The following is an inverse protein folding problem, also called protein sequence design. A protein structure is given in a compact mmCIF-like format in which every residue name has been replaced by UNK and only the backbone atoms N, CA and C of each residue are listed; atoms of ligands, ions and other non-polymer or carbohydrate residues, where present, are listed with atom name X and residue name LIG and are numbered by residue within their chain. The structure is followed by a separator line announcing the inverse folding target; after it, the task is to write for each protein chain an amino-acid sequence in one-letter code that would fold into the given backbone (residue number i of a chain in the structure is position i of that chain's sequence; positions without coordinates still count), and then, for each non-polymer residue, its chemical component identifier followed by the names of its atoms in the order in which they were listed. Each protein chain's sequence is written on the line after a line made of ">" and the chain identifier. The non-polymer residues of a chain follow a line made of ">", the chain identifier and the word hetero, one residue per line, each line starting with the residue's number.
data_IF_141043717593
#
_entry.id   IF_141043717593
#
_cell.length_a   1.000
_cell.length_b   1.000
_cell.length_c   1.000
_cell.angle_alpha   90.00
_cell.angle_beta   90.00
_cell.angle_gamma   90.00
#
_symmetry.space_group_name_H-M   'P 1'
#
loop_
_entity.id
_entity.type
_entity.pdbx_description
1 polymer ?
#
# COMPACT_ATOMS: atom_id res chain seq x y z
N UNK A 1 -10.74 -5.01 -22.52
CA UNK A 1 -11.40 -4.49 -21.21
C UNK A 1 -10.82 -5.13 -20.05
N UNK A 2 -10.09 -4.47 -19.07
CA UNK A 2 -9.13 -5.46 -18.28
C UNK A 2 -10.42 -5.79 -17.16
N UNK A 3 -10.39 -7.22 -16.44
CA UNK A 3 -10.99 -7.69 -15.15
C UNK A 3 -10.39 -8.31 -14.44
N UNK A 4 -9.48 -7.49 -13.45
CA UNK A 4 -8.66 -7.29 -12.00
C UNK A 4 -9.89 -7.82 -11.10
N UNK A 5 -10.46 -8.49 -11.02
CA UNK A 5 -11.71 -9.10 -10.04
C UNK A 5 -11.07 -9.51 -8.51
N UNK A 6 -9.79 -9.84 -8.50
CA UNK A 6 -8.84 -10.76 -7.68
C UNK A 6 -8.25 -9.45 -6.10
N UNK A 7 -8.26 -10.09 -5.80
CA UNK A 7 -7.34 -9.70 -4.56
C UNK A 7 -6.34 -10.40 -4.25
N UNK A 8 -4.93 -9.58 -3.56
CA UNK A 8 -3.70 -10.47 -3.84
C UNK A 8 -3.69 -10.65 -1.84
N UNK A 9 -4.12 -11.54 -1.54
CA UNK A 9 -3.84 -11.91 0.06
C UNK A 9 -2.98 -13.18 0.19
N UNK A 10 -2.40 -13.08 1.23
CA UNK A 10 -1.22 -13.99 1.74
C UNK A 10 -0.71 -14.61 0.40
N UNK A 11 -0.25 -13.75 -0.09
CA UNK A 11 0.78 -13.98 -1.68
C UNK A 11 -0.17 -14.56 -2.75
N UNK A 12 -1.07 -14.74 -2.69
CA UNK A 12 -1.80 -15.49 -3.54
C UNK A 12 -3.22 -14.46 -4.38
N UNK A 13 -3.53 -14.32 -5.69
CA UNK A 13 -5.24 -13.86 -5.84
C UNK A 13 -5.86 -14.90 -5.94
N UNK A 14 -6.74 -14.12 -4.86
CA UNK A 14 -8.43 -14.60 -4.79
C UNK A 14 -9.08 -13.72 -4.94
N UNK A 15 -10.16 -14.57 -4.94
CA UNK A 15 -11.63 -13.88 -5.31
C UNK A 15 -12.05 -13.20 -3.84
N UNK A 16 -12.75 -12.19 -4.34
CA UNK A 16 -13.57 -11.49 -3.34
C UNK A 16 -14.71 -12.31 -2.95
N UNK A 17 -14.91 -12.25 -1.12
CA UNK A 17 -16.35 -12.84 -0.85
C UNK A 17 -17.78 -12.22 -1.31
N UNK A 18 -17.15 -10.79 -1.95
CA UNK A 18 -18.65 -10.34 -2.44
C UNK A 18 -18.53 -10.75 -3.91
N UNK A 19 -19.71 -9.70 -4.64
CA UNK A 19 -19.94 -9.99 -5.82
C UNK A 19 -19.72 -8.37 -6.82
N UNK A 20 -19.93 -7.30 -5.73
CA UNK A 20 -19.80 -6.04 -6.12
C UNK A 20 -18.67 -5.90 -7.10
N UNK A 21 -18.62 -4.64 -8.08
CA UNK A 21 -17.63 -4.43 -8.96
C UNK A 21 -17.67 -2.74 -8.96
N UNK A 22 -16.14 -2.15 -9.20
CA UNK A 22 -16.16 -0.78 -9.14
C UNK A 22 -15.82 -0.85 -10.71
N UNK A 23 -16.19 0.03 -11.91
CA UNK A 23 -15.72 0.18 -12.88
C UNK A 23 -14.68 1.41 -13.19
N UNK A 24 -13.54 1.06 -13.67
CA UNK A 24 -12.66 1.91 -13.65
C UNK A 24 -12.66 2.83 -15.00
N UNK A 25 -12.72 3.85 -14.80
CA UNK A 25 -12.57 5.21 -15.90
C UNK A 25 -11.64 5.73 -16.67
N UNK A 26 -11.27 5.66 -18.22
CA UNK A 26 -10.20 7.03 -18.32
C UNK A 26 -10.65 8.22 -18.16
N UNK A 27 -10.28 8.90 -17.66
CA UNK A 27 -10.70 9.85 -17.42
C UNK A 27 -10.10 11.07 -18.66
N UNK A 28 -9.98 10.85 -19.73
CA UNK A 28 -9.46 11.69 -21.58
C UNK A 28 -10.61 11.22 -22.12
N UNK A 29 -11.12 9.82 -21.73
CA UNK A 29 -11.63 9.58 -22.96
C UNK A 29 -13.50 9.49 -22.46
N UNK A 30 -13.73 9.02 -20.71
CA UNK A 30 -14.63 8.82 -20.49
C UNK A 30 -15.72 7.17 -20.12
N UNK A 31 -14.73 6.45 -21.18
CA UNK A 31 -14.64 5.23 -21.49
C UNK A 31 -14.27 4.34 -20.25
N UNK A 32 -15.24 3.43 -19.91
CA UNK A 32 -14.60 2.05 -19.10
C UNK A 32 -13.38 1.32 -19.70
N UNK A 33 -12.77 1.48 -18.79
CA UNK A 33 -11.02 0.53 -18.93
C UNK A 33 -10.78 -1.14 -18.46
N UNK A 34 -11.75 -0.74 -17.40
CA UNK A 34 -11.85 -2.24 -16.72
C UNK A 34 -12.10 -2.17 -15.85
N UNK A 35 -12.40 -3.29 -15.28
CA UNK A 35 -13.01 -3.51 -13.47
C UNK A 35 -12.56 -3.80 -12.83
N UNK A 36 -12.63 -3.34 -11.53
CA UNK A 36 -12.46 -4.28 -10.04
C UNK A 36 -13.40 -4.69 -9.20
N UNK A 37 -12.75 -5.71 -8.34
CA UNK A 37 -14.23 -6.60 -6.94
C UNK A 37 -13.89 -4.61 -6.52
N UNK A 38 -15.09 -4.69 -5.50
CA UNK A 38 -15.55 -4.07 -4.35
C UNK A 38 -15.54 -4.84 -2.94
N UNK A 39 -14.47 -4.35 -2.66
CA UNK A 39 -14.06 -5.64 -1.53
C UNK A 39 -14.99 -5.71 -0.05
N UNK A 40 -14.88 -6.45 0.38
CA UNK A 40 -15.96 -6.35 1.39
C UNK A 40 -15.07 -6.46 2.85
N UNK A 41 -15.58 -6.13 4.06
CA UNK A 41 -14.82 -6.36 5.40
C UNK A 41 -14.54 -7.67 5.60
N UNK A 42 -15.23 -8.49 5.07
CA UNK A 42 -14.81 -10.24 5.10
C UNK A 42 -13.44 -10.37 4.40
N UNK A 43 -12.87 -9.59 3.18
CA UNK A 43 -12.08 -9.74 2.25
C UNK A 43 -10.63 -9.12 3.15
N UNK A 44 -10.95 -7.86 4.00
CA UNK A 44 -10.46 -7.26 4.92
C UNK A 44 -9.48 -7.67 5.85
N UNK A 45 -10.62 -8.74 6.35
CA UNK A 45 -10.81 -10.27 7.91
C UNK A 45 -9.30 -10.64 7.41
N UNK A 46 -9.78 -11.38 5.72
CA UNK A 46 -8.55 -12.07 5.59
C UNK A 46 -7.37 -11.89 4.93
N UNK A 47 -6.90 -10.88 5.09
CA UNK A 47 -5.99 -9.67 4.62
C UNK A 47 -5.08 -9.15 6.12
N UNK A 48 -6.49 -9.14 7.04
CA UNK A 48 -5.08 -8.63 8.10
C UNK A 48 -4.82 -10.15 8.74
N UNK A 49 -5.54 -11.12 8.91
CA UNK A 49 -5.39 -12.17 9.43
C UNK A 49 -4.02 -13.18 9.06
N UNK A 50 -3.69 -12.74 7.67
CA UNK A 50 -2.56 -13.11 6.58
C UNK A 50 -1.45 -12.04 7.43
N UNK A 51 -1.60 -10.71 7.11
CA UNK A 51 -0.59 -9.86 7.87
C UNK A 51 -0.04 -10.01 9.41
N UNK A 52 -1.06 -10.41 10.27
CA UNK A 52 -0.84 -10.76 11.31
C UNK A 52 0.01 -12.15 12.14
N UNK A 53 -0.61 -13.30 10.89
CA UNK A 53 0.39 -14.36 10.63
C UNK A 53 1.71 -14.20 10.13
N UNK A 54 2.28 -13.15 9.36
CA UNK A 54 3.34 -12.77 8.89
C UNK A 54 4.30 -12.13 9.77
N UNK A 55 3.25 -11.17 10.81
CA UNK A 55 4.38 -10.24 11.38
C UNK A 55 5.82 -11.03 12.21
N UNK A 56 5.16 -11.92 13.39
CA UNK A 56 5.91 -12.70 14.57
C UNK A 56 7.52 -12.95 13.36
N UNK A 57 7.69 -13.36 12.00
CA UNK A 57 8.61 -13.67 11.06
C UNK A 57 9.55 -12.67 11.12
N UNK A 58 8.07 -11.70 10.55
CA UNK A 58 9.15 -10.80 9.05
C UNK A 58 9.88 -10.06 10.24
N UNK A 59 8.89 -9.05 11.44
CA UNK A 59 9.42 -8.17 12.20
C UNK A 59 10.94 -8.42 12.80
N UNK A 60 11.33 -9.59 12.61
CA UNK A 60 12.41 -10.33 13.22
C UNK A 60 13.45 -10.87 12.05
N UNK A 61 13.32 -10.22 11.09
CA UNK A 61 14.21 -10.58 9.91
C UNK A 61 15.24 -9.90 10.35
N UNK A 62 16.42 -9.77 9.75
CA UNK A 62 17.63 -9.19 9.81
C UNK A 62 17.71 -7.43 9.05
N UNK A 63 18.18 -6.60 9.65
CA UNK A 63 18.26 -5.11 8.40
C UNK A 63 18.90 -5.29 6.88
N UNK A 64 19.88 -6.47 7.02
CA UNK A 64 20.09 -6.97 5.43
C UNK A 64 19.29 -7.78 4.89
N UNK A 65 18.29 -8.67 5.00
CA UNK A 65 17.27 -9.38 4.65
C UNK A 65 16.03 -8.55 3.88
N UNK A 66 15.78 -7.21 4.79
CA UNK A 66 15.33 -5.83 4.43
C UNK A 66 15.67 -5.59 3.55
N UNK A 67 16.76 -4.96 3.32
CA UNK A 67 17.52 -4.14 2.36
C UNK A 67 18.12 -4.79 0.97
N UNK A 68 17.83 -6.02 0.77
CA UNK A 68 17.59 -7.39 0.00
C UNK A 68 16.77 -7.11 -0.94
N UNK A 69 15.41 -7.34 0.16
CA UNK A 69 14.12 -7.36 -0.28
C UNK A 69 13.75 -5.65 -1.39
N UNK A 70 14.31 -4.86 -0.32
CA UNK A 70 13.78 -3.53 -0.96
C UNK A 70 14.69 -3.38 -2.65
N UNK A 71 15.61 -3.97 -2.50
CA UNK A 71 16.50 -3.83 -3.80
C UNK A 71 16.03 -4.88 -4.95
N UNK A 72 15.70 -5.93 -4.26
CA UNK A 72 14.67 -6.87 -5.11
C UNK A 72 13.20 -6.30 -5.88
N UNK A 73 12.81 -5.42 -4.79
CA UNK A 73 11.26 -4.96 -5.50
C UNK A 73 11.76 -3.83 -6.61
N UNK A 74 13.03 -3.27 -5.76
CA UNK A 74 13.30 -2.28 -7.40
C UNK A 74 13.51 -2.93 -8.86
N UNK A 75 14.61 -3.86 -8.65
CA UNK A 75 14.55 -4.76 -10.23
C UNK A 75 13.38 -4.84 -10.43
N UNK A 76 12.90 -5.62 -10.09
CA UNK A 76 11.26 -5.87 -10.37
C UNK A 76 10.55 -5.44 -10.84
N UNK A 77 10.45 -4.09 -10.10
CA UNK A 77 9.58 -2.48 -10.68
C UNK A 77 10.16 -2.23 -11.66
N UNK A 78 11.40 -2.00 -12.16
CA UNK A 78 12.09 -1.71 -13.11
C UNK A 78 11.35 -2.46 -14.90
N UNK A 79 11.51 -3.72 -14.38
CA UNK A 79 11.23 -4.51 -15.85
C UNK A 79 9.99 -4.25 -16.17
N UNK A 80 9.09 -3.30 -15.04
CA UNK A 80 7.38 -3.09 -15.01
C UNK A 80 7.32 -1.62 -15.54
N UNK A 81 8.29 -1.24 -16.03
CA UNK A 81 8.03 0.75 -16.54
C UNK A 81 7.44 0.63 -17.62
N UNK A 82 7.05 -0.42 -18.48
CA UNK A 82 6.25 0.67 -19.38
C UNK A 82 4.82 0.25 -19.46
N UNK A 83 4.82 -1.39 -18.07
CA UNK A 83 3.14 -1.33 -17.65
C UNK A 83 2.49 -0.41 -16.93
N UNK A 84 3.78 0.07 -16.30
CA UNK A 84 3.51 1.47 -15.17
C UNK A 84 3.01 2.31 -16.02
N UNK A 85 3.69 3.14 -17.20
CA UNK A 85 3.52 4.01 -17.76
C UNK A 85 2.77 4.15 -18.29
N UNK A 86 1.96 2.99 -18.92
CA UNK A 86 0.57 2.75 -19.66
C UNK A 86 -0.50 2.86 -18.90
N UNK A 87 -0.84 2.19 -17.63
CA UNK A 87 -1.25 2.54 -16.71
C UNK A 87 -1.64 3.35 -16.16
N UNK A 88 -1.06 3.91 -15.77
CA UNK A 88 -0.92 5.60 -15.32
C UNK A 88 -1.69 6.48 -16.01
N UNK A 89 -0.96 6.40 -17.64
CA UNK A 89 -1.62 7.39 -18.41
C UNK A 89 -3.38 7.13 -18.76
N UNK A 90 -3.57 5.70 -18.52
CA UNK A 90 -5.18 5.44 -18.84
C UNK A 90 -5.68 5.45 -17.15
N UNK A 91 -5.59 5.32 -16.47
CA UNK A 91 -6.18 5.58 -15.28
C UNK A 91 -6.34 6.84 -14.34
N UNK A 92 -5.20 7.23 -14.51
CA UNK A 92 -5.35 9.18 -13.94
C UNK A 92 -5.47 10.45 -15.03
N UNK A 93 -4.82 9.72 -16.61
CA UNK A 93 -4.91 10.67 -17.43
C UNK A 93 -3.82 11.74 -17.80
N UNK A 94 -2.71 10.83 -16.74
CA UNK A 94 -1.14 11.83 -16.81
C UNK A 94 -0.95 11.57 -17.93
N UNK A 95 -0.47 12.50 -18.89
CA UNK A 95 0.46 12.72 -20.02
C UNK A 95 1.58 11.88 -19.86
N UNK A 96 1.78 10.75 -21.14
CA UNK A 96 2.35 9.82 -20.94
C UNK A 96 4.00 10.29 -20.40
N UNK A 97 5.07 11.28 -20.78
CA UNK A 97 5.93 11.94 -20.15
C UNK A 97 5.94 12.27 -18.79
N UNK A 98 4.98 12.74 -18.14
CA UNK A 98 4.47 12.60 -16.79
C UNK A 98 4.35 11.44 -16.11
N UNK A 99 3.41 10.98 -16.84
CA UNK A 99 3.60 9.56 -16.06
C UNK A 99 5.39 8.76 -16.42
N UNK A 100 5.82 8.83 -17.04
CA UNK A 100 7.20 8.31 -16.91
C UNK A 100 7.88 9.25 -16.02
N UNK A 101 8.43 9.90 -16.42
CA UNK A 101 9.40 11.34 -15.97
C UNK A 101 9.16 11.69 -14.45
N UNK A 102 7.67 11.23 -13.91
CA UNK A 102 7.53 11.55 -12.23
C UNK A 102 7.01 10.56 -12.01
N UNK A 103 5.46 9.96 -11.85
CA UNK A 103 5.01 8.77 -11.52
C UNK A 103 5.93 7.55 -11.11
N UNK A 104 5.94 6.93 -12.48
CA UNK A 104 7.13 5.70 -12.84
C UNK A 104 8.05 5.74 -11.36
N UNK A 105 8.98 6.90 -12.15
CA UNK A 105 10.43 7.45 -11.48
C UNK A 105 9.83 7.68 -9.54
N UNK A 106 9.02 8.50 -9.34
CA UNK A 106 8.47 8.60 -8.12
C UNK A 106 8.53 6.87 -7.26
N UNK A 107 7.54 6.22 -7.49
CA UNK A 107 7.71 4.80 -7.49
C UNK A 107 8.91 3.96 -7.37
N UNK A 108 9.69 4.06 -8.38
CA UNK A 108 10.90 3.42 -7.84
C UNK A 108 11.96 3.90 -7.06
N UNK A 109 11.86 5.47 -7.04
CA UNK A 109 12.96 6.23 -6.08
C UNK A 109 12.50 5.41 -4.79
N UNK A 110 11.16 5.38 -4.32
CA UNK A 110 10.87 5.61 -3.00
C UNK A 110 11.68 3.92 -2.35
N UNK A 111 11.39 2.61 -2.99
CA UNK A 111 12.18 1.51 -2.80
C UNK A 111 14.21 2.12 -2.53
N UNK A 112 14.26 2.03 -3.58
CA UNK A 112 15.92 2.55 -3.76
C UNK A 112 16.00 3.26 -2.59
N UNK A 113 15.40 4.91 -2.76
CA UNK A 113 16.21 5.73 -1.49
C UNK A 113 15.53 4.74 -0.08
N UNK A 114 14.47 3.27 0.38
CA UNK A 114 14.67 3.19 1.14
C UNK A 114 15.56 1.94 1.57
N UNK A 115 16.05 1.45 1.13
CA UNK A 115 17.40 0.58 0.88
C UNK A 115 18.04 0.83 1.29
N UNK A 116 18.54 2.56 0.62
CA UNK A 116 20.43 3.27 0.88
C UNK A 116 19.63 3.72 2.45
N UNK A 117 19.17 4.51 3.19
CA UNK A 117 18.24 4.84 4.07
C UNK A 117 18.81 3.78 4.47
N UNK A 118 18.11 2.79 4.84
CA UNK A 118 18.07 1.65 6.27
C UNK A 118 19.66 0.85 6.19
N UNK A 119 20.26 1.01 5.29
CA UNK A 119 21.57 0.63 5.49
C UNK A 119 22.46 1.30 6.96
N UNK A 120 22.35 2.82 7.14
CA UNK A 120 22.64 3.57 7.97
C UNK A 120 21.72 3.86 9.17
N UNK A 121 20.56 3.42 8.99
CA UNK A 121 19.45 3.72 10.35
C UNK A 121 19.76 2.48 11.44
N UNK A 122 20.04 3.27 12.61
CA UNK A 122 19.87 2.66 14.00
C UNK A 122 18.80 2.21 14.76
N UNK A 123 18.60 0.47 14.63
CA UNK A 123 16.96 0.46 15.64
C UNK A 123 17.39 0.05 16.85
N UNK A 124 18.75 0.52 17.36
CA UNK A 124 18.89 0.37 18.98
C UNK A 124 19.93 1.82 19.21
N UNK A 125 19.88 2.16 20.40
CA UNK A 125 21.06 3.36 20.72
C UNK A 125 20.68 3.33 22.40
N UNK A 126 22.21 3.40 23.01
CA UNK A 126 22.29 3.36 23.91
C UNK A 126 22.37 4.44 25.08
N UNK A 127 21.83 5.02 25.71
CA UNK A 127 21.42 5.84 26.40
C UNK A 127 21.90 5.90 28.11
N UNK A 128 23.81 6.20 28.12
CA UNK A 128 23.66 5.89 29.51
C UNK A 128 23.50 4.23 29.88
N UNK A 129 23.00 3.80 30.68
CA UNK A 129 22.60 2.32 31.19
C UNK A 129 21.55 1.78 30.29
N UNK A 130 20.60 2.37 29.71
CA UNK A 130 19.41 2.28 29.00
C UNK A 130 19.40 1.60 27.76
N UNK A 131 19.35 0.48 27.22
CA UNK A 131 18.99 0.06 25.75
C UNK A 131 17.58 0.91 25.21
N UNK A 132 17.81 1.74 24.23
CA UNK A 132 16.38 2.12 23.14
C UNK A 132 16.14 1.36 21.68
N UNK A 133 15.47 0.57 21.69
CA UNK A 133 14.97 -0.47 20.68
C UNK A 133 13.93 0.47 19.91
N UNK A 134 13.83 0.49 18.55
CA UNK A 134 12.42 0.46 17.58
C UNK A 134 12.36 -0.53 16.99
N UNK A 135 11.29 -0.78 17.57
CA UNK A 135 10.92 -1.70 16.70
C UNK A 135 9.73 -1.83 15.49
N UNK A 136 9.27 -2.51 14.57
CA UNK A 136 7.79 -2.52 14.01
C UNK A 136 6.73 -2.78 15.11
N UNK A 137 5.57 -1.26 14.07
CA UNK A 137 4.55 -1.11 15.02
C UNK A 137 3.21 -2.27 14.65
N UNK A 138 3.87 -3.16 13.92
CA UNK A 138 2.88 -4.58 13.22
C UNK A 138 2.14 -3.79 11.86
N UNK A 139 1.05 -4.70 12.12
CA UNK A 139 -0.05 -4.79 10.88
C UNK A 139 -0.26 -3.06 11.07
N UNK A 140 -0.09 -2.75 9.34
CA UNK A 140 -0.32 -1.50 9.22
C UNK A 140 -1.29 -1.27 7.89
N UNK A 141 -2.20 -0.77 7.85
CA UNK A 141 -3.24 -0.29 6.98
C UNK A 141 -2.89 0.76 6.50
N UNK A 142 -2.70 0.41 5.19
CA UNK A 142 -2.44 1.74 4.38
C UNK A 142 -3.39 2.22 3.42
N UNK A 143 -4.30 3.09 2.89
CA UNK A 143 -4.73 4.01 2.28
C UNK A 143 -4.51 4.98 1.41
N UNK A 144 -4.28 4.29 -0.13
CA UNK A 144 -4.09 5.91 -0.55
C UNK A 144 -4.63 6.66 -1.54
N UNK A 145 -4.69 7.94 -2.08
CA UNK A 145 -5.38 8.56 -3.10
C UNK A 145 -5.24 7.82 -4.26
N UNK A 146 -5.68 8.86 -5.47
CA UNK A 146 -5.71 8.61 -6.76
C UNK A 146 -4.79 9.59 -7.26
N UNK A 147 -4.07 10.43 -7.12
CA UNK A 147 -3.75 11.53 -7.89
C UNK A 147 -2.14 11.60 -7.94
N UNK A 148 -1.33 10.70 -7.03
CA UNK A 148 -0.36 10.51 -7.16
C UNK A 148 -0.28 8.56 -6.99
N UNK A 149 -0.35 7.51 -7.86
CA UNK A 149 -1.46 6.25 -7.17
C UNK A 149 0.35 5.51 -6.89
N UNK A 150 1.31 5.90 -7.82
CA UNK A 150 2.76 4.90 -7.12
C UNK A 150 3.08 6.24 -6.07
N UNK A 151 3.37 7.17 -6.28
CA UNK A 151 4.34 8.22 -5.17
C UNK A 151 3.50 7.46 -3.54
N UNK A 152 2.22 7.75 -3.38
CA UNK A 152 2.04 7.55 -1.76
C UNK A 152 1.70 6.43 -1.48
N UNK A 153 1.60 5.59 -2.66
CA UNK A 153 1.45 3.98 -2.55
C UNK A 153 3.50 3.61 -2.03
N UNK A 154 4.23 3.70 -3.13
CA UNK A 154 5.41 3.27 -3.03
C UNK A 154 6.01 3.56 -1.63
N UNK A 155 6.07 5.17 -1.44
CA UNK A 155 6.83 5.94 -0.11
C UNK A 155 6.23 4.84 1.58
N UNK A 156 5.10 4.65 1.55
CA UNK A 156 4.64 4.00 2.58
C UNK A 156 4.77 2.51 2.96
N UNK A 157 4.92 1.43 1.54
CA UNK A 157 5.25 0.42 1.27
C UNK A 157 7.14 0.13 1.92
N UNK A 158 7.80 0.71 1.20
CA UNK A 158 9.05 0.83 1.43
C UNK A 158 9.66 1.51 3.02
N UNK A 159 8.83 2.43 3.31
CA UNK A 159 8.85 2.50 5.01
C UNK A 159 8.93 1.37 5.84
N UNK A 160 7.23 0.87 5.21
CA UNK A 160 6.57 -0.32 5.83
C UNK A 160 7.75 -1.50 6.30
N UNK A 161 7.81 -2.05 4.68
CA UNK A 161 9.14 -3.22 4.54
C UNK A 161 10.14 -3.00 5.24
N UNK A 162 10.99 -1.63 5.42
CA UNK A 162 12.35 -1.33 6.09
C UNK A 162 12.01 -1.23 7.56
N UNK A 163 11.07 -1.05 8.05
CA UNK A 163 10.35 -1.18 9.57
C UNK A 163 10.14 -2.95 9.75
N UNK A 164 9.74 -4.05 8.74
CA UNK A 164 9.38 -4.91 9.22
C UNK A 164 8.08 -5.02 9.30
N UNK A 165 7.29 -4.22 9.27
CA UNK A 165 5.81 -4.08 9.29
C UNK A 165 5.27 -4.25 8.34
N UNK A 166 4.06 -5.69 8.02
CA UNK A 166 3.08 -6.29 7.28
C UNK A 166 2.10 -5.11 6.85
N UNK A 167 1.89 -5.26 5.66
CA UNK A 167 0.50 -4.08 5.20
C UNK A 167 -0.78 -4.86 4.56
N UNK A 168 -1.77 -4.28 4.80
CA UNK A 168 -2.96 -4.22 4.43
C UNK A 168 -3.17 -3.17 3.16
N UNK A 169 -3.27 -3.01 2.17
CA UNK A 169 -3.11 -1.65 0.77
C UNK A 169 -4.58 -1.85 0.57
N UNK A 170 -5.55 -0.48 0.77
CA UNK A 170 -6.49 0.13 -0.32
C UNK A 170 -5.82 1.13 -1.15
N UNK A 171 -5.84 1.00 -2.07
CA UNK A 171 -5.36 1.92 -3.27
C UNK A 171 -6.76 2.66 -3.99
N UNK A 172 -6.54 3.42 -4.18
CA UNK A 172 -8.02 4.08 -4.92
C UNK A 172 -8.80 3.48 -5.88
N UNK A 173 -9.90 3.39 -5.63
CA UNK A 173 -10.79 2.47 -6.53
C UNK A 173 -10.50 2.98 -8.05
N UNK A 174 -10.49 4.58 -8.48
CA UNK A 174 -10.08 5.49 -9.67
C UNK A 174 -9.23 5.36 -10.06
N UNK A 175 -7.75 4.54 -9.40
CA UNK A 175 -6.61 4.20 -9.84
C UNK A 175 -5.85 2.90 -9.30
N UNK A 176 -6.46 2.20 -9.57
CA UNK A 176 -6.29 0.45 -8.69
C UNK A 176 -5.07 0.52 -9.51
N UNK A 177 -4.70 0.13 -10.50
CA UNK A 177 -4.40 -0.74 -12.10
C UNK A 177 -2.57 -0.74 -11.72
N UNK A 178 -1.92 0.82 -10.94
CA UNK A 178 -0.57 0.85 -10.84
C UNK A 178 -0.41 0.36 -9.21
N UNK A 179 -1.37 -0.38 -8.27
CA UNK A 179 -1.42 -0.60 -7.37
C UNK A 179 -1.77 -2.17 -7.44
N UNK A 180 -2.00 -2.71 -8.65
CA UNK A 180 -2.38 -4.05 -9.11
C UNK A 180 -0.78 -4.82 -9.22
N UNK A 181 -0.37 -3.95 -10.63
CA UNK A 181 0.93 -3.61 -10.88
C UNK A 181 2.21 -4.15 -9.81
N UNK A 182 2.13 -3.32 -9.03
CA UNK A 182 2.63 -3.29 -7.72
C UNK A 182 2.67 -4.87 -6.87
N UNK A 183 1.71 -5.15 -6.91
CA UNK A 183 1.14 -6.48 -6.37
C UNK A 183 1.96 -7.73 -6.78
N UNK A 184 2.02 -7.63 -8.23
CA UNK A 184 3.22 -8.52 -9.54
C UNK A 184 4.54 -8.35 -9.01
N UNK A 185 4.44 -7.05 -8.96
CA UNK A 185 6.04 -6.89 -8.68
C UNK A 185 6.92 -7.50 -7.29
N UNK A 186 5.62 -7.72 -6.10
CA UNK A 186 6.15 -7.68 -5.04
C UNK A 186 6.43 -9.49 -4.98
N UNK A 187 5.02 -10.04 -6.15
CA UNK A 187 5.08 -11.57 -6.08
C UNK A 187 6.55 -11.79 -6.69
N UNK A 188 6.72 -11.24 -7.91
CA UNK A 188 8.10 -11.78 -8.46
C UNK A 188 9.33 -11.41 -7.79
N UNK A 189 9.06 -10.19 -6.71
CA UNK A 189 10.17 -9.72 -5.60
C UNK A 189 10.35 -10.96 -4.90
N UNK A 190 9.36 -11.50 -4.30
CA UNK A 190 9.45 -13.19 -3.63
C UNK A 190 8.96 -12.14 -2.13
N UNK A 191 8.03 -10.98 -2.26
CA UNK A 191 7.81 -10.49 -0.64
C UNK A 191 7.05 -11.97 -0.32
N UNK A 192 7.45 -11.84 1.04
CA UNK A 192 7.02 -12.93 2.12
C UNK A 192 5.31 -13.15 2.00
N UNK A 193 5.08 -14.52 2.12
CA UNK A 193 3.48 -14.57 2.30
C UNK A 193 3.13 -14.00 3.33
N UNK A 194 2.00 -12.76 3.13
CA UNK A 194 1.20 -11.96 4.35
C UNK A 194 2.07 -10.87 4.26
N UNK A 195 2.81 -10.41 4.11
CA UNK A 195 3.40 -9.40 4.34
C UNK A 195 2.83 -7.86 3.45
N UNK A 196 2.36 -8.92 1.78
CA UNK A 196 1.86 -7.53 1.31
C UNK A 196 0.15 -7.74 1.48
N UNK A 197 -0.08 -6.82 1.14
CA UNK A 197 -1.88 -7.57 0.89
C UNK A 197 -2.69 -6.51 0.24
N UNK A 198 -3.50 -6.95 -0.83
CA UNK A 198 -4.24 -5.84 -1.84
C UNK A 198 -5.50 -6.46 -1.50
N UNK A 199 -6.40 -5.53 -0.79
CA UNK A 199 -7.72 -4.97 -1.07
C UNK A 199 -8.36 -3.92 -1.92
N UNK A 200 -8.57 -4.24 -3.12
CA UNK A 200 -9.48 -2.99 -3.83
C UNK A 200 -10.95 -2.99 -3.22
N UNK A 201 -11.85 -2.08 -3.52
CA UNK A 201 -12.87 -1.20 -2.83
C UNK A 201 -12.62 -0.07 -2.88
N UNK A 202 -14.21 0.71 -2.06
CA UNK A 202 -15.04 1.86 -1.80
C UNK A 202 -13.89 2.25 -0.47
N UNK A 203 -14.30 3.72 -0.36
CA UNK A 203 -14.02 4.35 1.17
C UNK A 203 -14.56 3.60 2.21
N UNK A 204 -16.00 3.63 2.22
CA UNK A 204 -17.08 3.28 2.92
C UNK A 204 -16.91 1.95 3.27
N UNK A 205 -16.45 0.95 2.59
CA UNK A 205 -16.54 -0.25 2.82
C UNK A 205 -14.57 -0.85 2.94
N UNK A 206 -13.92 -0.78 2.66
CA UNK A 206 -12.90 -1.59 2.55
C UNK A 206 -11.95 0.00 3.55
N UNK A 207 -11.99 1.05 2.74
CA UNK A 207 -11.37 1.83 4.04
C UNK A 207 -11.92 2.02 5.22
N UNK A 208 -13.17 1.97 6.04
CA UNK A 208 -13.65 1.77 7.11
C UNK A 208 -13.32 0.40 7.78
N UNK A 209 -13.45 -0.02 7.18
CA UNK A 209 -13.43 -1.64 7.60
C UNK A 209 -11.55 -1.39 7.93
N UNK A 210 -10.48 -0.93 7.36
CA UNK A 210 -8.78 -0.78 7.60
C UNK A 210 -9.12 0.03 9.05
N UNK A 211 -9.70 0.86 8.85
CA UNK A 211 -9.27 2.09 9.98
C UNK A 211 -9.84 1.80 11.36
N UNK A 212 -11.26 0.50 11.31
CA UNK A 212 -11.68 -0.19 12.70
C UNK A 212 -11.24 -1.14 12.71
N UNK A 213 -10.09 -1.76 11.78
CA UNK A 213 -10.09 -3.51 12.37
C UNK A 213 -9.34 -3.41 13.76
N UNK A 214 -9.35 -4.01 14.33
CA UNK A 214 -8.72 -4.15 16.27
C UNK A 214 -7.49 -4.57 15.65
N UNK A 215 -7.54 -5.86 14.72
CA UNK A 215 -5.97 -6.16 14.78
C UNK A 215 -4.93 -5.29 13.92
N UNK A 216 -5.49 -3.98 13.35
CA UNK A 216 -4.50 -3.05 12.65
C UNK A 216 -3.91 -2.04 13.42
N UNK A 217 -2.66 -2.26 13.87
CA UNK A 217 -1.74 -1.58 14.95
C UNK A 217 -1.49 0.13 13.88
N UNK A 218 -1.81 0.28 12.89
CA UNK A 218 -1.08 1.75 12.73
C UNK A 218 -2.12 1.83 10.94
N UNK A 219 -2.13 3.02 11.19
CA UNK A 219 -3.14 3.46 9.68
C UNK A 219 -2.65 4.54 9.08
N UNK A 220 -1.90 3.97 8.33
CA UNK A 220 -1.54 5.65 7.36
C UNK A 220 -2.22 5.93 6.35
N UNK A 221 -2.90 7.32 5.98
CA UNK A 221 -3.94 7.52 5.32
C UNK A 221 -3.34 8.58 4.14
N UNK A 222 -3.67 8.85 3.11
CA UNK A 222 -3.20 10.18 1.97
C UNK A 222 -4.93 10.50 1.51
N UNK A 223 -5.38 11.94 1.56
CA UNK A 223 -6.18 12.14 1.39
C UNK A 223 -6.92 13.21 1.34
N UNK A 224 -8.90 13.82 1.17
CA UNK A 224 -9.17 14.55 1.66
C UNK A 224 -9.31 14.45 3.56
N UNK A 225 -9.48 15.67 3.91
CA UNK A 225 -10.02 16.62 5.36
C UNK A 225 -10.59 15.68 5.82
N UNK A 226 -11.81 15.30 5.01
CA UNK A 226 -13.29 14.94 5.73
C UNK A 226 -12.75 13.23 6.19
N UNK A 227 -12.25 12.89 5.04
CA UNK A 227 -12.29 11.15 4.97
C UNK A 227 -10.70 10.86 6.13
N UNK A 228 -9.87 12.28 6.27
CA UNK A 228 -9.18 11.91 7.59
C UNK A 228 -9.58 11.91 8.67
N UNK A 229 -10.07 12.77 9.22
CA UNK A 229 -11.24 13.20 10.00
C UNK A 229 -11.71 12.01 10.52
N UNK A 230 -12.81 11.02 9.59
CA UNK A 230 -13.69 10.03 9.91
C UNK A 230 -12.91 8.83 9.57
N UNK A 231 -11.40 8.89 9.39
CA UNK A 231 -10.59 7.60 9.94
C UNK A 231 -9.88 7.32 11.26
N UNK A 232 -9.67 9.12 11.90
CA UNK A 232 -9.16 8.85 13.03
C UNK A 232 -10.44 8.81 14.19
N UNK A 233 -11.47 8.83 13.77
CA UNK A 233 -12.46 8.70 14.55
C UNK A 233 -12.96 6.93 14.83
N UNK A 234 -12.75 6.57 13.44
CA UNK A 234 -12.54 4.62 13.81
C UNK A 234 -11.64 4.23 14.66
N UNK A 235 -10.34 4.76 13.91
CA UNK A 235 -9.40 4.51 14.62
C UNK A 235 -8.98 4.56 16.40
N UNK A 236 -10.09 5.23 17.12
CA UNK A 236 -9.95 6.00 18.05
C UNK A 236 -10.60 4.83 19.29
N UNK A 237 -11.47 4.14 18.49
CA UNK A 237 -11.69 2.92 19.78
C UNK A 237 -10.95 1.81 20.09
N UNK A 238 -9.80 2.08 19.02
CA UNK A 238 -8.82 1.06 19.72
C UNK A 238 -7.42 1.75 19.85
N UNK A 239 -7.73 3.01 20.32
CA UNK A 239 -6.01 4.05 20.10
C UNK A 239 -5.27 3.65 19.15
N UNK A 240 -5.18 3.08 18.20
CA UNK A 240 -3.98 2.65 17.13
C UNK A 240 -3.64 3.89 16.44
N UNK A 241 -2.19 4.43 15.89
CA UNK A 241 -1.62 4.98 15.77
C UNK A 241 -1.79 5.45 14.30
N UNK A 242 -2.35 7.02 13.82
CA UNK A 242 -2.85 7.57 12.54
C UNK A 242 -1.96 8.31 12.23
N UNK A 243 -1.24 8.07 10.61
CA UNK A 243 -0.98 9.30 10.33
C UNK A 243 -1.63 9.73 9.19
N UNK A 244 -2.09 10.92 9.25
CA UNK A 244 -2.77 11.97 8.33
C UNK A 244 -2.22 12.59 7.16
N UNK A 245 -1.75 12.74 5.81
CA UNK A 245 -1.54 13.72 4.96
C UNK A 245 -2.90 14.15 4.34
N UNK A 246 -3.26 14.93 4.89
CA UNK A 246 -4.71 15.75 3.90
C UNK A 246 -3.96 16.99 3.42
N UNK A 247 -4.92 17.48 2.65
CA UNK A 247 -5.13 18.74 2.39
C UNK A 247 -5.70 19.60 2.95
N UNK A 248 -5.60 20.32 3.66
CA UNK A 248 -6.49 21.20 4.69
C UNK A 248 -6.61 22.69 3.89
N UNK A 249 -7.81 22.81 3.36
CA UNK A 249 -8.12 24.04 3.04
C UNK A 249 -9.39 24.68 3.72
N UNK A 250 -8.91 24.56 5.13
CA UNK A 250 -10.31 25.43 6.00
C UNK A 250 -10.40 26.72 5.65
N UNK A 251 -11.19 26.52 4.50
CA UNK A 251 -12.01 27.96 4.22
C UNK A 251 -13.39 27.52 4.21
#
# INVERSE_FOLDING_TARGET
>A
MRSDLLHYINGEWTESSGKDTIEVINPATEEVIGTISNGTKEDVDRAVKAARAAFPHFSQTSKSDRIDLLHRIAEEYEKRKDDFVEMITQELGAPVKMSHKVHYNMGLSHFKEAAKQLDTFEFTENRGSTLIRKESIGVSGLITPWNFPTNQTSTKLASAFAAGSPVVLKPSELTPYAAIILAEVFEAAGVPKGVFNLVNGSGETVGDAISSHPDIDFVSFTGSGAVGQKISENAAKTVKRVHLNSVANRR
#
